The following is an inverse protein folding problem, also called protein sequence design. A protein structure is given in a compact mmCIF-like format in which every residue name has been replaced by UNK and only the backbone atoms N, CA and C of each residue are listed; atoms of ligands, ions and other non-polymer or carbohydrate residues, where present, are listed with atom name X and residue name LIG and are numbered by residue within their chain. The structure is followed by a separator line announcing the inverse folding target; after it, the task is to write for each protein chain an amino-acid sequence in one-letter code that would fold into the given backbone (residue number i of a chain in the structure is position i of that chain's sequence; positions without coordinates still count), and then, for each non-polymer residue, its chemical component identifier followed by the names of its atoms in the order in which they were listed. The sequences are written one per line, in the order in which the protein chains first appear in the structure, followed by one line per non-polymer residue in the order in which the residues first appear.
data_IF_693264462487
#
_entry.id   IF_693264462487
#
_cell.length_a   1.000
_cell.length_b   1.000
_cell.length_c   1.000
_cell.angle_alpha   90.00
_cell.angle_beta   90.00
_cell.angle_gamma   90.00
#
_symmetry.space_group_name_H-M   'P 1'
#
loop_
_entity.id
_entity.type
_entity.pdbx_description
1 polymer ?
#
# COMPACT_ATOMS: atom_id res chain seq x y z
N UNK A 1 -45.10 10.61 14.86
CA UNK A 1 -43.58 10.28 16.00
C UNK A 1 -44.51 8.89 17.01
N UNK A 2 -44.04 8.17 17.04
CA UNK A 2 -44.69 7.51 17.79
C UNK A 2 -43.70 6.97 19.54
N UNK A 3 -44.53 7.24 20.05
CA UNK A 3 -43.60 7.04 21.79
C UNK A 3 -42.94 6.01 21.59
N UNK A 4 -41.32 6.53 21.72
CA UNK A 4 -40.43 5.33 21.72
C UNK A 4 -40.29 4.18 22.99
N UNK A 5 -40.35 2.77 22.88
CA UNK A 5 -40.60 2.18 23.69
C UNK A 5 -39.57 1.54 24.65
N UNK A 6 -39.62 1.67 25.94
CA UNK A 6 -38.10 1.78 26.95
C UNK A 6 -37.57 0.49 26.53
N UNK A 7 -37.48 -0.71 26.04
CA UNK A 7 -36.92 -1.64 25.34
C UNK A 7 -36.03 -1.30 23.94
N UNK A 8 -36.32 -0.25 23.17
CA UNK A 8 -35.91 -0.20 22.03
C UNK A 8 -34.17 0.95 22.63
N UNK A 9 -34.75 1.42 23.63
CA UNK A 9 -33.39 2.05 24.33
C UNK A 9 -32.48 2.02 25.13
N UNK A 10 -33.11 0.57 25.68
CA UNK A 10 -32.33 -0.50 26.27
C UNK A 10 -31.79 -0.77 25.47
N UNK A 11 -32.08 -1.40 24.42
CA UNK A 11 -31.32 -2.39 23.22
C UNK A 11 -29.78 -1.31 22.85
N UNK A 12 -30.25 -0.32 22.37
CA UNK A 12 -29.36 1.04 22.31
C UNK A 12 -28.31 0.65 23.13
N UNK A 13 -28.46 1.20 24.61
CA UNK A 13 -27.44 0.88 25.47
C UNK A 13 -26.83 0.01 25.28
N UNK A 14 -27.27 -1.32 25.17
CA UNK A 14 -26.83 -2.17 25.08
C UNK A 14 -25.67 -2.96 23.95
N UNK A 15 -26.06 -2.11 22.34
CA UNK A 15 -25.04 -1.90 21.38
C UNK A 15 -24.04 -0.99 21.50
N UNK A 16 -24.48 0.00 22.53
CA UNK A 16 -23.49 1.45 22.78
C UNK A 16 -22.39 0.31 23.35
N UNK A 17 -22.41 0.03 24.57
CA UNK A 17 -21.92 -0.86 25.51
C UNK A 17 -20.96 -2.00 24.85
N UNK A 18 -21.66 -2.39 23.91
CA UNK A 18 -20.94 -3.36 23.24
C UNK A 18 -20.38 -3.24 21.74
N UNK A 19 -19.93 -1.73 22.05
CA UNK A 19 -18.73 -1.45 21.07
C UNK A 19 -19.25 -0.72 19.50
N UNK A 20 -20.54 -0.78 19.41
CA UNK A 20 -21.30 -0.38 18.21
C UNK A 20 -21.03 1.56 18.24
N UNK A 21 -20.97 1.92 17.18
CA UNK A 21 -20.56 3.56 16.75
C UNK A 21 -22.27 3.55 16.55
N UNK A 22 -22.11 5.08 17.18
CA UNK A 22 -23.38 6.26 17.13
C UNK A 22 -24.52 5.78 15.44
N UNK A 23 -23.41 5.69 14.63
CA UNK A 23 -24.01 5.73 13.32
C UNK A 23 -24.42 4.37 13.19
N UNK A 24 -24.07 3.17 13.40
CA UNK A 24 -24.02 1.63 13.34
C UNK A 24 -25.51 1.63 14.43
N UNK A 25 -26.15 2.44 15.28
CA UNK A 25 -27.02 1.79 16.38
C UNK A 25 -28.17 2.61 15.74
N UNK A 26 -27.86 4.17 14.91
CA UNK A 26 -28.80 4.47 14.27
C UNK A 26 -29.70 3.82 12.85
N UNK A 27 -28.72 2.98 12.04
CA UNK A 27 -29.20 2.27 10.95
C UNK A 27 -29.81 1.30 11.97
N UNK A 28 -29.65 0.18 12.27
CA UNK A 28 -29.85 -0.69 13.49
C UNK A 28 -31.40 -0.48 14.03
N UNK A 29 -31.36 0.32 14.99
CA UNK A 29 -32.67 0.91 15.68
C UNK A 29 -33.77 2.29 15.10
N UNK A 30 -33.49 2.47 13.81
CA UNK A 30 -34.14 3.60 13.44
C UNK A 30 -33.97 5.00 14.07
N UNK A 31 -33.03 5.18 15.90
CA UNK A 31 -33.34 5.98 16.10
C UNK A 31 -32.62 7.30 15.93
N UNK A 32 -32.55 8.46 15.98
CA UNK A 32 -32.23 9.67 15.61
C UNK A 32 -30.77 9.56 16.22
N UNK A 33 -29.64 10.13 15.85
CA UNK A 33 -28.65 9.96 16.58
C UNK A 33 -28.73 11.31 17.53
N UNK A 34 -29.20 12.40 17.58
CA UNK A 34 -29.68 13.32 18.35
C UNK A 34 -30.32 13.03 19.99
N UNK A 35 -31.16 11.91 19.60
CA UNK A 35 -31.77 11.54 20.88
C UNK A 35 -30.63 10.52 21.70
N UNK A 36 -30.21 9.39 20.58
CA UNK A 36 -29.32 8.63 21.05
C UNK A 36 -28.31 8.96 21.95
N UNK A 37 -27.75 10.21 21.65
CA UNK A 37 -26.07 11.18 22.58
C UNK A 37 -27.37 11.59 23.65
N UNK A 38 -28.33 11.98 23.74
CA UNK A 38 -28.65 12.65 24.88
C UNK A 38 -28.86 11.90 25.90
N UNK A 39 -29.85 10.28 25.17
CA UNK A 39 -29.69 9.77 26.02
C UNK A 39 -28.66 8.43 26.87
N UNK A 40 -27.51 8.19 25.81
CA UNK A 40 -26.09 8.01 26.37
C UNK A 40 -25.70 8.60 27.40
N UNK A 41 -25.67 9.88 26.82
CA UNK A 41 -25.39 10.93 27.99
C UNK A 41 -25.63 10.85 29.75
N UNK A 42 -26.99 10.74 29.44
CA UNK A 42 -27.80 10.96 30.63
C UNK A 42 -27.22 9.41 31.13
N UNK A 43 -26.91 8.81 30.72
CA UNK A 43 -27.10 7.30 31.45
C UNK A 43 -25.18 6.72 31.31
N UNK A 44 -24.72 7.69 31.04
CA UNK A 44 -22.94 7.22 31.48
C UNK A 44 -22.29 5.92 30.78
N UNK A 45 -23.05 5.85 29.44
CA UNK A 45 -23.02 4.87 28.50
C UNK A 45 -21.90 5.17 27.82
N UNK A 46 -20.43 4.70 27.86
CA UNK A 46 -19.56 4.35 27.16
C UNK A 46 -19.34 3.52 25.48
N UNK A 47 -18.19 3.74 24.77
CA UNK A 47 -18.27 2.84 24.06
C UNK A 47 -16.76 1.55 24.16
N UNK A 48 -17.20 0.45 24.40
CA UNK A 48 -16.67 -0.74 24.39
C UNK A 48 -16.53 -1.23 25.89
N UNK A 49 -17.83 -1.02 26.49
CA UNK A 49 -17.22 -1.21 27.97
C UNK A 49 -17.91 -2.80 28.17
N UNK A 50 -17.85 -3.84 27.29
CA UNK A 50 -18.45 -4.73 27.12
C UNK A 50 -17.27 -5.83 26.54
N UNK A 51 -17.28 -6.64 27.29
CA UNK A 51 -16.10 -8.53 27.25
C UNK A 51 -16.24 -8.46 25.82
N UNK A 52 -14.70 -8.79 25.06
CA UNK A 52 -14.37 -9.54 24.21
C UNK A 52 -15.30 -10.83 23.44
N UNK A 53 -16.20 -11.05 24.38
CA UNK A 53 -17.19 -12.06 23.91
C UNK A 53 -18.49 -11.26 23.20
N UNK A 54 -18.79 -10.25 23.44
CA UNK A 54 -20.00 -9.68 22.83
C UNK A 54 -19.85 -9.19 21.77
N UNK A 55 -18.03 -8.45 21.26
CA UNK A 55 -17.73 -8.41 19.70
C UNK A 55 -17.58 -9.81 19.09
N UNK A 56 -17.48 -10.79 19.38
CA UNK A 56 -17.02 -11.89 19.09
C UNK A 56 -18.70 -12.34 18.61
N UNK A 57 -19.53 -12.10 19.62
CA UNK A 57 -21.16 -12.85 18.94
C UNK A 57 -21.74 -11.11 18.15
N UNK A 58 -21.03 -10.11 17.96
CA UNK A 58 -21.52 -9.35 17.07
C UNK A 58 -20.75 -9.35 15.53
N UNK A 59 -19.18 -9.84 15.04
CA UNK A 59 -19.10 -10.79 14.66
C UNK A 59 -19.54 -12.23 13.34
N UNK A 60 -19.83 -13.30 14.59
CA UNK A 60 -20.25 -14.19 14.42
C UNK A 60 -21.56 -13.86 14.02
N UNK A 61 -22.03 -13.31 14.13
CA UNK A 61 -24.07 -12.81 13.68
C UNK A 61 -23.85 -12.07 12.48
N UNK A 62 -22.78 -10.97 11.70
CA UNK A 62 -22.80 -10.56 10.68
C UNK A 62 -21.93 -11.55 9.36
N UNK A 63 -21.37 -12.80 10.09
CA UNK A 63 -20.99 -14.04 9.45
C UNK A 63 -21.80 -15.24 9.41
N UNK A 64 -22.78 -15.18 10.17
CA UNK A 64 -23.89 -16.27 9.70
C UNK A 64 -25.49 -15.51 9.19
N UNK A 65 -25.09 -14.45 8.94
CA UNK A 65 -26.44 -13.87 8.05
C UNK A 65 -25.97 -13.66 6.15
N UNK A 66 -26.82 -14.94 6.05
CA UNK A 66 -26.52 -15.90 4.89
C UNK A 66 -26.67 -14.71 3.72
N UNK A 67 -27.15 -13.59 3.65
CA UNK A 67 -27.29 -12.68 2.83
C UNK A 67 -26.62 -11.40 3.15
N UNK A 68 -26.00 -11.57 3.95
CA UNK A 68 -24.40 -10.43 4.47
C UNK A 68 -23.08 -10.53 3.78
N UNK A 69 -22.48 -11.74 3.34
CA UNK A 69 -21.60 -11.70 2.92
C UNK A 69 -21.55 -11.82 0.78
N UNK A 70 -22.99 -11.98 0.29
CA UNK A 70 -23.27 -12.14 -0.83
C UNK A 70 -23.49 -10.36 -1.49
N UNK A 71 -24.65 -9.74 -0.13
CA UNK A 71 -24.32 -8.26 -0.42
C UNK A 71 -23.22 -7.53 -0.51
N UNK A 72 -22.16 -7.97 0.63
CA UNK A 72 -20.51 -7.86 0.77
C UNK A 72 -19.86 -7.60 -0.81
N UNK A 73 -19.66 -9.11 -0.97
CA UNK A 73 -19.22 -9.20 -2.01
C UNK A 73 -19.55 -8.31 -3.21
N UNK A 74 -20.83 -8.27 -3.57
CA UNK A 74 -22.05 -7.34 -4.11
C UNK A 74 -21.47 -6.10 -4.48
N UNK A 75 -21.24 -5.55 -3.18
CA UNK A 75 -21.21 -3.86 -3.13
C UNK A 75 -18.99 -3.92 -3.63
N UNK A 76 -18.42 -4.68 -2.80
CA UNK A 76 -17.05 -4.94 -3.43
C UNK A 76 -16.69 -4.73 -4.78
N UNK A 77 -17.18 -5.93 -5.29
CA UNK A 77 -17.57 -5.83 -6.44
C UNK A 77 -18.00 -4.44 -7.63
N UNK A 78 -18.93 -3.72 -6.97
CA UNK A 78 -19.73 -2.63 -7.64
C UNK A 78 -18.51 -1.64 -7.68
N UNK A 79 -17.97 -1.78 -6.37
CA UNK A 79 -16.73 -0.78 -6.13
C UNK A 79 -15.15 -0.24 -7.02
N UNK A 80 -15.12 -1.79 -7.05
CA UNK A 80 -14.25 -2.47 -8.34
C UNK A 80 -14.47 -2.28 -9.46
N UNK A 81 -15.53 -1.96 -9.86
CA UNK A 81 -16.13 -1.74 -11.40
C UNK A 81 -15.63 -0.16 -10.95
N UNK A 82 -16.44 0.42 -10.13
CA UNK A 82 -16.70 1.98 -10.45
C UNK A 82 -15.27 2.42 -10.34
N UNK A 83 -14.39 1.96 -9.37
CA UNK A 83 -12.94 2.75 -9.72
C UNK A 83 -11.88 1.90 -10.92
N UNK A 84 -12.38 0.94 -11.88
CA UNK A 84 -11.94 1.07 -12.94
C UNK A 84 -12.75 1.37 -13.85
N UNK A 85 -13.52 1.98 -13.96
CA UNK A 85 -14.83 3.00 -14.33
C UNK A 85 -14.08 4.37 -14.74
N UNK A 86 -13.50 4.75 -13.13
CA UNK A 86 -12.97 6.43 -12.98
C UNK A 86 -11.65 6.25 -13.71
N UNK A 87 -10.72 4.83 -13.43
CA UNK A 87 -9.62 5.17 -14.25
C UNK A 87 -9.60 5.19 -15.65
N UNK A 88 -10.46 4.55 -16.13
CA UNK A 88 -10.57 4.43 -17.65
C UNK A 88 -11.21 5.70 -17.92
N UNK A 89 -11.78 6.74 -17.55
CA UNK A 89 -12.45 7.97 -17.58
C UNK A 89 -11.29 8.78 -17.53
N UNK A 90 -10.66 8.89 -16.58
CA UNK A 90 -9.24 9.77 -16.19
C UNK A 90 -8.03 9.78 -17.22
N UNK A 91 -7.57 8.40 -17.43
CA UNK A 91 -7.29 8.06 -18.86
C UNK A 91 -7.43 8.66 -19.83
N UNK A 92 -8.85 8.68 -20.13
CA UNK A 92 -9.17 9.01 -21.80
C UNK A 92 -9.05 11.04 -21.41
N UNK A 93 -9.78 11.44 -20.39
CA UNK A 93 -9.54 13.11 -20.44
C UNK A 93 -8.16 13.27 -20.20
N UNK A 94 -7.33 12.86 -19.86
CA UNK A 94 -5.86 13.12 -20.02
C UNK A 94 -5.03 13.11 -21.51
N UNK A 95 -5.72 12.18 -21.81
CA UNK A 95 -5.48 11.90 -23.41
C UNK A 95 -5.74 13.42 -24.12
N UNK A 96 -7.28 13.72 -23.90
CA UNK A 96 -7.50 14.53 -25.00
C UNK A 96 -6.84 16.02 -24.26
N UNK A 97 -7.12 16.37 -23.13
CA UNK A 97 -5.82 17.33 -22.34
C UNK A 97 -4.96 17.59 -22.72
N UNK A 98 -4.18 16.21 -23.27
CA UNK A 98 -2.48 16.25 -23.43
C UNK A 98 -2.56 16.94 -24.95
N UNK A 99 -3.63 16.42 -25.80
CA UNK A 99 -3.90 16.67 -27.12
C UNK A 99 -3.97 17.87 -27.46
N UNK A 100 -5.08 19.10 -26.71
CA UNK A 100 -5.86 20.02 -26.45
C UNK A 100 -4.17 20.90 -26.41
N UNK A 101 -3.38 20.60 -25.15
CA UNK A 101 -2.58 21.23 -24.57
C UNK A 101 -1.14 21.83 -25.85
N UNK A 102 -1.09 20.30 -26.10
CA UNK A 102 0.02 20.14 -27.52
C UNK A 102 0.04 20.68 -28.78
N UNK A 103 -1.41 20.75 -28.77
CA UNK A 103 -2.13 21.41 -30.23
C UNK A 103 -2.57 23.24 -30.31
N UNK A 104 -2.41 24.00 -28.75
CA UNK A 104 -2.11 25.14 -28.76
C UNK A 104 -1.06 26.13 -28.85
N UNK A 105 -0.89 26.54 -29.90
CA UNK A 105 0.40 27.68 -29.64
C UNK A 105 0.87 29.09 -28.87
N UNK A 106 -0.20 28.81 -28.60
CA UNK A 106 -0.49 30.45 -27.87
C UNK A 106 -0.10 30.28 -26.15
N UNK A 107 -0.49 28.89 -25.90
CA UNK A 107 0.09 28.76 -24.22
C UNK A 107 1.81 28.59 -23.99
N UNK A 108 2.27 29.69 -23.87
CA UNK A 108 3.38 29.77 -23.06
C UNK A 108 4.45 28.05 -22.82
N UNK A 109 5.63 28.49 -23.07
CA UNK A 109 6.00 27.03 -22.74
C UNK A 109 6.26 26.56 -21.33
N UNK A 110 6.41 27.24 -20.74
CA UNK A 110 6.43 26.89 -19.14
C UNK A 110 5.30 26.70 -18.35
N UNK A 111 4.01 27.07 -18.71
CA UNK A 111 3.09 26.49 -18.75
C UNK A 111 2.82 25.01 -19.47
N UNK A 112 3.16 25.30 -20.26
CA UNK A 112 3.05 23.53 -21.24
C UNK A 112 3.63 22.90 -20.11
N UNK A 113 5.24 23.19 -19.61
CA UNK A 113 5.79 22.09 -19.16
C UNK A 113 5.04 21.24 -17.84
N UNK A 114 4.63 22.74 -17.22
CA UNK A 114 3.85 21.94 -15.96
C UNK A 114 3.13 21.48 -16.12
N UNK A 115 2.19 21.69 -17.33
CA UNK A 115 0.81 21.38 -17.43
C UNK A 115 1.30 19.71 -17.79
N UNK A 116 2.12 19.15 -18.83
CA UNK A 116 2.71 18.19 -18.87
C UNK A 116 3.18 17.06 -17.53
N UNK A 117 4.00 17.88 -16.80
CA UNK A 117 4.43 17.40 -15.74
C UNK A 117 3.05 16.95 -14.74
N UNK A 118 2.27 17.71 -14.49
CA UNK A 118 0.87 17.18 -13.23
C UNK A 118 0.37 15.87 -14.49
N UNK A 119 0.23 16.26 -15.60
CA UNK A 119 -0.66 14.98 -16.58
C UNK A 119 0.22 13.76 -16.27
N UNK A 120 1.47 14.16 -16.45
CA UNK A 120 2.48 12.60 -16.29
C UNK A 120 2.53 12.30 -15.01
N UNK A 121 2.31 13.08 -13.71
CA UNK A 121 2.07 12.45 -12.32
C UNK A 121 0.87 12.09 -11.94
N UNK A 122 0.01 12.69 -13.05
CA UNK A 122 -1.41 12.20 -12.80
C UNK A 122 -1.69 10.49 -13.17
N UNK A 123 -1.26 10.27 -14.38
CA UNK A 123 -1.13 8.77 -14.68
C UNK A 123 -0.05 7.87 -14.58
N UNK A 124 1.22 8.69 -13.40
CA UNK A 124 1.83 7.57 -12.87
C UNK A 124 0.80 7.14 -11.36
N UNK A 125 0.48 8.34 -10.65
CA UNK A 125 -0.50 7.88 -9.74
C UNK A 125 -1.35 6.80 -10.14
N UNK A 126 -1.96 6.69 -11.24
CA UNK A 126 -3.19 5.56 -11.37
C UNK A 126 -2.10 4.43 -11.73
N UNK A 127 -1.34 4.49 -12.29
CA UNK A 127 -0.30 3.04 -12.65
C UNK A 127 0.05 2.29 -11.30
N UNK A 128 0.77 3.36 -10.34
CA UNK A 128 1.17 2.79 -8.64
C UNK A 128 -0.30 2.33 -7.99
N UNK A 129 -1.08 2.95 -7.91
CA UNK A 129 -2.32 2.34 -7.24
C UNK A 129 -2.47 0.65 -8.34
N UNK A 130 -2.97 0.86 -9.41
CA UNK A 130 -2.96 -0.12 -10.27
C UNK A 130 -2.14 -1.54 -10.00
N UNK A 131 -0.89 -1.12 -10.10
CA UNK A 131 0.05 -2.05 -9.36
C UNK A 131 0.18 -2.49 -7.91
N UNK A 132 0.02 -1.93 -7.01
CA UNK A 132 -0.14 -2.35 -5.63
C UNK A 132 -1.42 -3.17 -5.59
N UNK A 133 -2.95 -2.75 -5.99
CA UNK A 133 -3.71 -3.45 -6.34
C UNK A 133 -3.88 -4.46 -6.62
N UNK A 134 -2.86 -5.05 -7.59
CA UNK A 134 -3.06 -6.02 -8.40
C UNK A 134 -1.75 -6.83 -7.87
N UNK A 135 -1.09 -6.17 -6.66
CA UNK A 135 0.80 -7.18 -5.99
C UNK A 135 1.22 -6.95 -6.83
N UNK A 136 1.49 -6.60 -7.82
CA UNK A 136 2.30 -6.68 -9.23
C UNK A 136 3.96 -6.74 -8.90
N UNK A 137 4.18 -5.31 -7.49
CA UNK A 137 5.46 -5.23 -6.75
C UNK A 137 5.68 -6.37 -5.80
N UNK A 138 5.24 -7.19 -5.87
CA UNK A 138 4.96 -7.90 -5.20
C UNK A 138 5.64 -9.47 -5.36
N UNK A 139 5.36 -9.51 -6.85
CA UNK A 139 5.90 -10.57 -7.79
C UNK A 139 7.35 -10.85 -7.58
N UNK A 140 8.16 -10.19 -7.01
CA UNK A 140 9.75 -10.12 -6.75
C UNK A 140 9.83 -10.90 -5.77
N UNK A 141 8.51 -11.17 -5.01
CA UNK A 141 8.70 -12.02 -3.17
C UNK A 141 8.41 -13.48 -3.83
N UNK A 142 7.71 -13.78 -5.14
CA UNK A 142 7.73 -14.72 -5.89
C UNK A 142 8.73 -15.29 -6.57
N UNK A 143 9.43 -14.99 -7.42
CA UNK A 143 10.32 -14.65 -7.85
C UNK A 143 11.79 -14.85 -7.18
N UNK A 144 11.98 -15.33 -6.07
CA UNK A 144 13.31 -16.00 -5.45
C UNK A 144 13.65 -15.00 -4.73
N UNK A 145 13.32 -14.48 -3.61
CA UNK A 145 14.18 -13.40 -2.85
C UNK A 145 15.54 -13.85 -2.35
N UNK A 146 16.43 -12.98 -3.78
CA UNK A 146 17.67 -12.86 -3.45
C UNK A 146 18.17 -12.21 -2.48
N UNK A 147 18.68 -13.47 -1.33
CA UNK A 147 18.82 -12.51 -0.22
C UNK A 147 20.03 -10.92 -0.42
N UNK A 148 19.62 -9.97 0.57
CA UNK A 148 19.98 -8.77 0.26
C UNK A 148 21.97 -9.50 0.35
N UNK A 149 22.76 -9.64 -0.71
CA UNK A 149 24.02 -10.02 0.05
C UNK A 149 24.29 -8.73 1.10
N UNK A 150 24.99 -9.77 2.12
CA UNK A 150 25.45 -9.24 3.44
C UNK A 150 26.85 -8.91 3.45
N UNK A 151 27.38 -7.61 3.54
CA UNK A 151 28.79 -6.81 3.50
C UNK A 151 28.96 -6.90 5.23
N UNK A 152 29.76 -8.62 5.29
CA UNK A 152 30.85 -8.86 6.41
C UNK A 152 31.74 -8.27 6.35
N UNK A 153 32.23 -7.18 7.27
CA UNK A 153 33.51 -6.55 7.63
C UNK A 153 34.49 -7.53 8.75
N UNK A 154 35.14 -8.56 8.68
CA UNK A 154 35.57 -9.09 9.53
C UNK A 154 37.40 -8.31 9.65
N UNK A 155 37.92 -8.26 11.28
CA UNK A 155 39.21 -7.75 11.08
C UNK A 155 40.01 -9.59 10.53
N UNK A 156 40.90 -8.80 9.78
CA UNK A 156 41.93 -10.24 8.79
C UNK A 156 42.84 -10.39 10.50
N UNK A 157 43.04 -11.64 10.64
CA UNK A 157 43.75 -12.20 11.51
C UNK A 157 45.44 -11.96 10.86
N UNK A 158 46.90 -12.17 11.88
CA UNK A 158 48.01 -11.86 11.58
C UNK A 158 48.27 -13.05 9.79
N UNK A 159 47.87 -13.91 10.18
CA UNK A 159 48.02 -15.19 9.50
C UNK A 159 47.76 -14.94 7.98
N UNK A 160 46.30 -14.83 8.20
CA UNK A 160 45.16 -14.19 6.67
C UNK A 160 46.17 -12.96 6.20
N UNK A 161 46.68 -11.51 6.73
CA UNK A 161 47.55 -10.75 6.59
C UNK A 161 48.69 -11.12 5.56
N UNK A 162 49.56 -12.08 6.26
CA UNK A 162 50.71 -12.65 5.64
C UNK A 162 50.23 -13.21 4.68
N UNK A 163 49.20 -14.19 4.37
CA UNK A 163 48.89 -14.99 3.23
C UNK A 163 48.56 -14.06 1.91
N UNK A 164 47.80 -12.82 2.29
CA UNK A 164 47.17 -11.65 1.36
C UNK A 164 48.35 -11.00 0.77
N UNK A 165 49.95 -10.83 1.77
CA UNK A 165 51.32 -9.79 1.07
C UNK A 165 51.59 -11.46 0.11
N UNK A 166 51.36 -12.36 0.57
CA UNK A 166 52.32 -13.70 -0.15
C UNK A 166 51.91 -13.83 -1.55
N UNK A 167 50.37 -13.73 -1.61
CA UNK A 167 49.57 -13.70 -2.92
C UNK A 167 50.02 -12.28 -3.54
N UNK A 168 49.77 -11.14 -3.50
CA UNK A 168 50.38 -9.73 -3.89
C UNK A 168 51.84 -9.56 -4.39
N UNK A 169 52.31 -10.95 -3.74
CA UNK A 169 53.68 -10.46 -3.89
C UNK A 169 54.22 -11.69 -5.38
N UNK A 170 53.34 -12.57 -4.81
CA UNK A 170 53.74 -13.82 -6.37
C UNK A 170 52.53 -12.83 -7.68
N UNK A 171 51.85 -12.11 -7.54
CA UNK A 171 50.85 -11.61 -8.82
C UNK A 171 51.81 -10.42 -9.22
N UNK A 172 52.73 -9.97 -8.76
CA UNK A 172 54.19 -8.82 -8.84
C UNK A 172 54.83 -9.20 -9.56
N UNK A 173 55.09 -10.70 -8.95
CA UNK A 173 56.46 -11.44 -9.34
C UNK A 173 55.98 -12.19 -10.97
N UNK A 174 54.68 -12.72 -10.53
CA UNK A 174 54.19 -13.17 -12.45
C UNK A 174 54.34 -12.13 -13.82
N UNK A 175 53.63 -10.71 -13.11
CA UNK A 175 53.54 -9.77 -13.82
C UNK A 175 55.33 -9.29 -14.24
N UNK A 176 56.35 -9.17 -13.65
CA UNK A 176 57.53 -8.86 -13.65
C UNK A 176 58.16 -9.91 -15.06
N UNK A 177 57.79 -11.06 -14.95
CA UNK A 177 58.29 -12.06 -15.69
C UNK A 177 57.47 -12.02 -17.47
N UNK A 178 56.61 -11.75 -16.92
CA UNK A 178 55.86 -11.72 -18.76
C UNK A 178 56.03 -10.44 -19.08
N UNK A 179 56.55 -8.98 -18.54
CA UNK A 179 57.48 -8.42 -19.25
C UNK A 179 58.50 -8.58 -19.73
N UNK A 180 59.62 -9.17 -19.19
CA UNK A 180 60.99 -9.45 -19.29
C UNK A 180 60.81 -10.66 -20.48
N UNK A 181 59.54 -11.55 -21.02
CA UNK A 181 59.68 -12.05 -22.18
C UNK A 181 59.37 -11.74 -23.17
N UNK A 182 58.08 -10.57 -23.38
CA UNK A 182 57.67 -9.43 -24.21
C UNK A 182 58.54 -8.59 -24.90
N UNK A 183 59.76 -8.06 -24.29
CA UNK A 183 60.97 -7.69 -24.14
C UNK A 183 62.04 -8.48 -25.14
N UNK A 184 62.26 -9.74 -24.67
CA UNK A 184 63.05 -10.39 -25.32
C UNK A 184 62.17 -10.93 -27.03
N UNK A 185 61.17 -11.11 -26.87
CA UNK A 185 60.72 -11.31 -28.32
C UNK A 185 60.80 -10.47 -29.15
N UNK A 186 60.51 -8.88 -28.59
CA UNK A 186 60.61 -8.06 -29.60
C UNK A 186 61.93 -7.40 -30.38
N UNK A 187 63.44 -8.16 -29.63
CA UNK A 187 64.66 -7.52 -30.10
C UNK A 187 65.07 -8.65 -31.41
N UNK A 188 63.91 -9.38 -31.52
CA UNK A 188 64.88 -11.30 -32.67
C UNK A 188 64.04 -10.89 -33.68
N UNK A 189 63.17 -9.94 -34.35
CA UNK A 189 62.77 -9.27 -35.48
C UNK A 189 63.72 -8.28 -35.95
#
# INVERSE_FOLDING_TARGET
MRPKTSDELKRAITLRAAGWTLSAIVTETGISASTLQRYFRTHGVERGTISTEAVEQAKQRLLSDAGFIDDLKHQIAASIIDDLSLVRQLRETLALSLEELAGDPTTPATLKARSLAALSTSLKITQDVSRRALRIDNNDSLNGIQEPTRLIIEKMTDEEMQAAQDRFKEDEDDDETELLNDDLVSMED
#
